data_IF_368768122992
#
_entry.id   IF_368768122992
#
_cell.length_a   1.000
_cell.length_b   1.000
_cell.length_c   1.000
_cell.angle_alpha   90.00
_cell.angle_beta   90.00
_cell.angle_gamma   90.00
#
_symmetry.space_group_name_H-M   'P 1'
#
loop_
_entity.id
_entity.type
_entity.pdbx_description
1 polymer ?
#
# COMPACT_ATOMS: atom_id res chain seq x y z
N UNK A 1 -23.56 13.40 -14.06
CA UNK A 1 -22.49 12.42 -13.15
C UNK A 1 -22.34 12.52 -11.79
N UNK A 2 -22.02 11.20 -11.46
CA UNK A 2 -21.75 11.41 -10.03
C UNK A 2 -20.13 11.38 -9.94
N UNK A 3 -20.11 12.30 -8.59
CA UNK A 3 -18.42 12.96 -8.47
C UNK A 3 -17.69 11.28 -7.70
N UNK A 4 -18.48 10.82 -7.26
CA UNK A 4 -17.73 9.28 -7.13
C UNK A 4 -17.16 8.51 -8.31
N UNK A 5 -17.84 8.81 -9.14
CA UNK A 5 -18.01 7.59 -10.24
C UNK A 5 -16.12 7.92 -11.12
N UNK A 6 -15.70 9.21 -11.24
CA UNK A 6 -14.18 9.57 -11.32
C UNK A 6 -13.32 9.13 -10.29
N UNK A 7 -13.75 9.28 -8.75
CA UNK A 7 -13.30 8.42 -7.93
C UNK A 7 -13.23 6.82 -7.95
N UNK A 8 -14.01 6.47 -8.31
CA UNK A 8 -14.53 4.62 -8.57
C UNK A 8 -13.27 4.64 -9.64
N UNK A 9 -13.52 5.07 -10.82
CA UNK A 9 -12.46 4.91 -12.05
C UNK A 9 -11.06 5.08 -12.03
N UNK A 10 -10.65 5.79 -10.81
CA UNK A 10 -9.55 6.10 -10.30
C UNK A 10 -8.83 4.60 -9.67
N UNK A 11 -9.91 4.18 -8.61
CA UNK A 11 -9.42 3.25 -7.95
C UNK A 11 -9.09 2.04 -8.97
N UNK A 12 -10.31 1.78 -10.09
CA UNK A 12 -10.43 0.63 -10.52
C UNK A 12 -9.12 0.44 -11.31
N UNK A 13 -8.65 1.54 -12.02
CA UNK A 13 -7.19 1.79 -12.92
C UNK A 13 -5.95 0.84 -11.76
N UNK A 14 -6.15 1.54 -10.73
CA UNK A 14 -4.77 1.05 -10.12
C UNK A 14 -5.04 -0.55 -9.37
N UNK A 15 -6.41 -1.04 -9.28
CA UNK A 15 -6.52 -2.34 -8.85
C UNK A 15 -6.42 -3.19 -9.94
N UNK A 16 -6.78 -2.72 -11.29
CA UNK A 16 -6.73 -3.46 -12.32
C UNK A 16 -5.53 -3.80 -13.00
N UNK A 17 -4.69 -2.42 -12.76
CA UNK A 17 -3.23 -2.56 -13.02
C UNK A 17 -2.11 -3.44 -12.44
N UNK A 18 -2.33 -3.57 -11.17
CA UNK A 18 -1.54 -4.37 -10.40
C UNK A 18 -1.93 -5.55 -9.86
N UNK A 19 -1.33 -6.42 -9.44
CA UNK A 19 -1.65 -7.69 -8.87
C UNK A 19 -1.13 -7.70 -7.75
N UNK A 20 -1.75 -7.28 -6.72
CA UNK A 20 -0.97 -7.28 -5.25
C UNK A 20 -0.24 -8.73 -4.84
N UNK A 21 -0.79 -9.83 -5.29
CA UNK A 21 -0.20 -10.85 -4.68
C UNK A 21 1.27 -11.52 -5.78
N UNK A 22 0.81 -10.95 -7.27
CA UNK A 22 2.18 -11.13 -7.65
C UNK A 22 3.48 -9.81 -7.56
N UNK A 23 3.29 -8.69 -6.93
CA UNK A 23 4.31 -7.71 -6.62
C UNK A 23 4.49 -8.09 -5.87
N UNK A 24 4.14 -8.32 -4.93
CA UNK A 24 4.28 -8.25 -2.87
C UNK A 24 5.76 -9.29 -2.76
N UNK A 25 5.77 -10.60 -3.09
CA UNK A 25 7.20 -10.97 -2.67
C UNK A 25 8.24 -10.03 -3.46
N UNK A 26 8.41 -9.64 -4.74
CA UNK A 26 9.08 -9.19 -5.18
C UNK A 26 9.39 -7.47 -4.40
N UNK A 27 8.15 -7.20 -3.92
CA UNK A 27 8.35 -5.49 -3.24
C UNK A 27 9.58 -6.26 -1.91
N UNK A 28 9.07 -7.29 -1.41
CA UNK A 28 9.53 -7.57 0.21
C UNK A 28 11.22 -7.85 -0.16
N UNK A 29 11.55 -8.66 -1.26
CA UNK A 29 12.81 -8.55 -1.76
C UNK A 29 13.71 -7.55 -1.85
N UNK A 30 12.90 -6.68 -2.35
CA UNK A 30 13.74 -5.14 -2.59
C UNK A 30 13.72 -4.51 -1.22
N UNK A 31 13.25 -4.47 -0.49
CA UNK A 31 12.90 -3.65 0.55
C UNK A 31 13.91 -4.19 1.34
N UNK A 32 13.42 -6.03 1.74
CA UNK A 32 14.88 -6.58 3.05
C UNK A 32 15.42 -7.38 1.85
N UNK A 33 16.73 -7.13 1.55
CA UNK A 33 17.80 -7.90 0.85
C UNK A 33 18.31 -8.69 1.51
N UNK A 34 18.16 -9.10 2.76
CA UNK A 34 18.78 -10.65 3.68
C UNK A 34 17.52 -11.39 3.65
N UNK A 35 17.68 -12.46 3.41
CA UNK A 35 16.69 -13.47 3.47
C UNK A 35 16.69 -14.03 4.32
N UNK A 36 16.92 -13.82 5.64
CA UNK A 36 16.51 -13.86 6.81
C UNK A 36 15.47 -12.91 7.39
N UNK A 37 15.26 -11.57 6.82
CA UNK A 37 14.75 -10.66 7.04
C UNK A 37 13.32 -10.84 6.13
N UNK A 38 13.85 -11.49 5.15
CA UNK A 38 12.39 -11.93 4.10
C UNK A 38 11.85 -12.97 4.73
N UNK A 39 12.57 -13.75 5.60
CA UNK A 39 11.27 -14.77 6.04
C UNK A 39 10.63 -14.58 7.23
N UNK A 40 11.09 -13.55 8.17
CA UNK A 40 11.03 -12.79 9.73
C UNK A 40 9.62 -11.74 8.71
N UNK A 41 9.52 -11.28 7.79
CA UNK A 41 8.89 -10.55 6.98
C UNK A 41 7.46 -10.91 6.64
N UNK A 42 7.88 -11.89 6.08
CA UNK A 42 6.87 -12.93 5.43
C UNK A 42 5.99 -13.72 6.41
N UNK A 43 6.74 -13.88 7.75
CA UNK A 43 5.98 -14.45 8.78
C UNK A 43 5.22 -13.57 9.54
N UNK A 44 5.93 -12.57 9.69
CA UNK A 44 4.68 -11.85 10.37
C UNK A 44 3.38 -11.08 9.07
N UNK A 45 3.85 -10.99 8.10
CA UNK A 45 2.48 -10.46 7.67
C UNK A 45 1.60 -11.30 6.90
N UNK A 46 1.80 -12.45 7.48
CA UNK A 46 1.19 -13.97 7.27
C UNK A 46 -0.21 -13.58 8.74
N UNK A 47 0.55 -12.94 9.76
CA UNK A 47 -0.78 -12.81 10.79
C UNK A 47 -1.78 -12.58 10.41
N UNK A 48 -1.49 -11.03 9.13
CA UNK A 48 -2.74 -10.56 8.70
C UNK A 48 -3.56 -11.31 7.12
N UNK A 49 -4.43 -11.95 7.56
CA UNK A 49 -4.84 -13.22 6.09
C UNK A 49 -5.02 -14.34 6.58
N UNK A 50 -4.60 -14.61 8.00
CA UNK A 50 -4.74 -15.67 9.04
C UNK A 50 -5.75 -16.36 9.03
N UNK A 51 -7.21 -15.24 9.57
CA UNK A 51 -8.29 -15.31 9.42
C UNK A 51 -8.81 -15.69 8.29
N UNK A 52 -10.33 -15.97 7.99
CA UNK A 52 -10.58 -16.45 6.52
C UNK A 52 -11.25 -15.10 6.49
N UNK A 53 -11.83 -14.04 7.50
CA UNK A 53 -12.50 -12.93 7.62
C UNK A 53 -11.54 -11.88 7.13
N UNK A 54 -10.60 -11.98 7.28
CA UNK A 54 -9.52 -10.92 6.63
C UNK A 54 -9.84 -10.60 5.18
N UNK A 55 -10.18 -8.87 4.74
CA UNK A 55 -10.28 -8.89 3.76
C UNK A 55 -9.00 -8.37 2.65
N UNK A 56 -8.90 -8.36 1.60
CA UNK A 56 -8.43 -7.14 0.79
C UNK A 56 -6.41 -8.00 1.74
N UNK A 57 -6.33 -8.96 1.48
CA UNK A 57 -5.10 -9.53 2.32
C UNK A 57 -4.09 -9.01 1.28
N UNK A 58 -3.60 -9.49 0.26
CA UNK A 58 -2.55 -8.84 -0.38
C UNK A 58 -2.49 -7.54 -0.29
N UNK A 59 -3.39 -6.85 -0.53
CA UNK A 59 -3.54 -4.96 -0.79
C UNK A 59 -2.88 -4.46 0.94
N UNK A 60 -3.33 -5.18 1.85
CA UNK A 60 -3.30 -4.99 3.03
C UNK A 60 -1.54 -4.78 3.21
N UNK A 61 -0.94 -5.99 3.41
CA UNK A 61 0.21 -6.10 3.37
C UNK A 61 0.76 -5.52 2.46
N UNK A 62 0.47 -4.84 1.45
CA UNK A 62 1.42 -4.02 0.85
C UNK A 62 1.14 -2.48 1.36
N UNK A 63 0.47 -2.38 1.87
CA UNK A 63 -0.01 -0.88 2.57
C UNK A 63 0.92 -1.08 4.00
N UNK A 64 0.83 -2.07 4.78
CA UNK A 64 1.82 -2.53 5.80
C UNK A 64 2.64 -2.62 5.38
N UNK A 65 3.73 -2.68 4.43
CA UNK A 65 4.99 -2.33 3.92
C UNK A 65 5.78 -1.33 3.72
N UNK A 66 4.43 -0.33 2.89
CA UNK A 66 4.48 0.89 2.72
C UNK A 66 4.97 2.09 3.94
N UNK A 67 3.86 1.45 5.02
CA UNK A 67 3.90 2.34 6.12
C UNK A 67 5.22 1.92 7.06
N UNK A 68 5.57 0.79 6.67
CA UNK A 68 6.66 0.18 8.06
C UNK A 68 8.06 0.57 7.47
N UNK A 69 8.08 0.44 6.04
CA UNK A 69 9.63 0.91 5.75
C UNK A 69 10.48 -0.80 5.73
N UNK A 70 11.53 -0.25 5.53
CA UNK A 70 12.67 -1.09 5.94
C UNK A 70 12.74 -1.89 7.22
N UNK A 71 11.63 -2.14 8.35
CA UNK A 71 11.92 -2.60 9.28
C UNK A 71 11.29 -3.31 10.07
N UNK A 72 11.71 -4.73 10.35
CA UNK A 72 10.66 -5.93 10.55
C UNK A 72 10.05 -5.20 11.62
N UNK A 73 10.34 -4.33 13.07
CA UNK A 73 9.40 -4.08 13.66
C UNK A 73 8.09 -3.31 13.64
N UNK A 74 8.47 -2.28 12.64
CA UNK A 74 7.34 -1.53 11.85
C UNK A 74 6.67 -2.62 11.13
N UNK A 75 7.24 -3.47 10.46
CA UNK A 75 5.53 -4.28 9.95
C UNK A 75 5.24 -5.15 10.94
N UNK A 76 5.57 -5.19 12.01
CA UNK A 76 4.77 -5.74 13.03
C UNK A 76 4.22 -5.18 13.88
N UNK A 77 4.57 -4.16 13.84
CA UNK A 77 3.29 -3.12 14.88
C UNK A 77 2.10 -2.87 13.51
N UNK A 78 2.36 -2.46 12.36
CA UNK A 78 1.33 -2.66 11.63
C UNK A 78 0.62 -3.45 11.11
N UNK A 79 1.06 -4.68 11.17
CA UNK A 79 0.57 -5.79 10.68
C UNK A 79 -0.73 -6.22 11.80
N UNK A 80 -0.14 -5.80 13.21
CA UNK A 80 -1.42 -5.71 14.72
C UNK A 80 -2.38 -4.74 14.10
N UNK A 81 -2.11 -3.91 13.40
CA UNK A 81 -3.01 -2.76 13.58
C UNK A 81 -4.18 -2.82 12.34
N UNK A 82 -3.49 -3.58 11.55
CA UNK A 82 -4.72 -4.38 10.11
C UNK A 82 -5.22 -5.15 10.84
N UNK A 83 -4.78 -5.77 11.78
CA UNK A 83 -5.42 -6.99 12.48
C UNK A 83 -6.70 -6.38 12.87
N UNK A 84 -6.85 -5.28 14.01
CA UNK A 84 -7.70 -4.55 14.12
C UNK A 84 -8.53 -3.61 13.73
N UNK A 85 -8.04 -3.25 12.47
CA UNK A 85 -8.93 -2.42 11.61
C UNK A 85 -7.73 -1.93 10.38
N UNK A 86 -7.94 -3.07 9.44
CA UNK A 86 -7.12 -2.81 7.89
C UNK A 86 -7.37 -1.67 7.67
N UNK A 87 -8.72 -1.19 7.69
CA UNK A 87 -8.94 0.22 6.76
C UNK A 87 -7.76 1.11 7.15
N UNK A 88 -7.83 1.49 8.47
CA UNK A 88 -6.83 2.41 8.99
C UNK A 88 -5.63 2.59 8.96
N UNK A 89 -4.77 1.27 8.46
CA UNK A 89 -3.89 0.73 7.34
C UNK A 89 -3.72 1.23 6.11
N UNK A 90 -4.69 0.98 5.55
CA UNK A 90 -5.23 0.71 3.93
C UNK A 90 -4.88 2.71 3.77
N UNK A 91 -5.70 3.27 4.28
CA UNK A 91 -5.68 4.82 4.28
C UNK A 91 -4.51 5.50 4.14
N UNK A 92 -4.23 4.83 5.67
CA UNK A 92 -2.67 5.24 6.27
C UNK A 92 -1.73 5.54 4.76
N UNK A 93 -1.82 4.20 4.13
CA UNK A 93 -0.68 4.10 2.78
C UNK A 93 -0.88 4.66 1.92
N UNK A 94 -2.41 4.44 1.29
CA UNK A 94 -2.93 5.01 -0.14
C UNK A 94 -3.89 6.57 -0.26
N UNK A 95 -4.15 7.00 1.16
CA UNK A 95 -4.84 8.31 1.20
C UNK A 95 -3.79 8.95 2.03
N UNK A 96 -2.55 9.40 2.59
CA UNK A 96 -2.55 10.13 3.62
C UNK A 96 -2.77 11.27 3.47
N UNK A 97 -3.04 11.89 2.38
CA UNK A 97 -3.34 13.46 2.34
C UNK A 97 -4.89 13.11 3.06
N UNK A 98 -5.34 12.60 2.80
CA UNK A 98 -6.83 12.59 3.42
C UNK A 98 -7.46 12.32 4.54
N UNK A 99 -6.31 11.37 4.96
CA UNK A 99 -6.16 11.38 6.99
C UNK A 99 -6.27 12.69 7.57
N UNK A 100 -5.78 14.43 7.02
CA UNK A 100 -5.86 14.77 7.37
C UNK A 100 -7.29 15.73 7.70
N UNK A 101 -7.75 15.59 6.95
CA UNK A 101 -8.99 16.21 7.12
C UNK A 101 -10.43 15.05 6.60
N UNK A 102 -11.04 14.95 7.27
CA UNK A 102 -12.01 13.86 6.47
C UNK A 102 -13.15 14.38 6.04
N UNK A 103 -13.52 15.63 6.48
CA UNK A 103 -14.54 16.38 6.23
C UNK A 103 -14.25 16.82 4.60
N UNK A 104 -13.43 16.85 4.19
CA UNK A 104 -12.91 17.43 3.39
C UNK A 104 -13.61 17.42 1.93
N UNK A 105 -14.17 15.85 1.38
CA UNK A 105 -15.12 16.00 0.65
C UNK A 105 -15.96 16.44 0.79
N UNK A 106 -16.80 17.09 1.55
CA UNK A 106 -17.97 17.95 2.09
C UNK A 106 -17.45 19.68 2.13
N UNK A 107 -16.57 20.34 2.48
CA UNK A 107 -16.01 21.32 2.17
C UNK A 107 -15.43 21.50 1.14
N UNK A 108 -14.70 21.04 0.32
CA UNK A 108 -14.14 21.22 -0.61
C UNK A 108 -14.12 19.87 -1.70
N UNK A 109 -15.05 19.76 -2.63
CA UNK A 109 -14.68 18.23 -3.54
C UNK A 109 -14.06 18.40 -4.19
N UNK A 110 -13.36 19.66 -5.23
CA UNK A 110 -12.81 19.78 -5.81
C UNK A 110 -11.54 19.20 -5.24
N UNK A 111 -10.79 19.87 -4.44
CA UNK A 111 -9.62 19.21 -3.68
C UNK A 111 -9.86 18.35 -3.19
N UNK A 112 -10.87 17.83 -2.92
CA UNK A 112 -10.72 15.95 -2.13
C UNK A 112 -9.87 15.31 -3.69
N UNK A 113 -10.60 15.43 -4.74
CA UNK A 113 -10.07 14.84 -5.99
C UNK A 113 -9.34 14.76 -6.49
N UNK A 114 -9.18 16.20 -6.03
CA UNK A 114 -6.94 16.34 -6.47
C UNK A 114 -6.40 15.39 -5.62
N UNK A 115 -6.59 15.52 -4.25
CA UNK A 115 -5.90 14.46 -3.28
C UNK A 115 -6.29 13.11 -3.76
N UNK A 116 -7.05 12.90 -4.45
CA UNK A 116 -7.51 10.95 -4.23
C UNK A 116 -6.02 11.02 -5.53
N UNK A 117 -6.12 11.76 -6.46
CA UNK A 117 -5.15 11.59 -7.39
C UNK A 117 -3.94 11.73 -7.10
N UNK A 118 -3.46 12.55 -6.36
CA UNK A 118 -2.08 12.33 -5.95
C UNK A 118 -1.84 11.38 -4.72
N UNK A 119 -2.98 11.10 -3.95
CA UNK A 119 -2.05 10.06 -3.43
C UNK A 119 -1.79 8.78 -3.93
N UNK A 120 -2.80 8.38 -4.95
CA UNK A 120 -2.77 7.19 -5.68
C UNK A 120 -1.09 7.19 -6.54
N UNK A 121 -1.04 8.42 -6.80
CA UNK A 121 0.05 8.37 -7.75
C UNK A 121 1.26 8.65 -6.85
N UNK A 122 0.83 8.90 -5.08
CA UNK A 122 2.66 8.27 -4.84
C UNK A 122 2.75 7.17 -4.21
N UNK A 123 1.56 5.98 -4.28
CA UNK A 123 1.22 4.93 -3.61
C UNK A 123 1.95 4.39 -4.75
N UNK A 124 1.47 4.41 -6.28
CA UNK A 124 1.79 3.78 -7.40
C UNK A 124 3.38 3.74 -7.66
N UNK A 125 3.80 5.62 -7.55
CA UNK A 125 5.80 5.77 -7.42
C UNK A 125 6.18 4.79 -6.29
N UNK A 126 5.91 4.45 -5.34
CA UNK A 126 6.33 3.90 -3.98
C UNK A 126 6.90 2.12 -4.50
N UNK A 127 5.86 1.60 -4.72
CA UNK A 127 6.40 0.59 -5.43
C UNK A 127 6.61 0.35 -6.87
N UNK A 128 6.67 1.42 -7.72
CA UNK A 128 7.23 1.24 -9.17
C UNK A 128 8.83 1.39 -8.60
N UNK A 129 9.06 2.47 -8.25
CA UNK A 129 10.30 3.10 -7.79
C UNK A 129 11.30 1.76 -7.01
N UNK A 130 10.63 0.93 -6.29
CA UNK A 130 11.72 -0.32 -5.61
C UNK A 130 11.76 -1.15 -6.82
N UNK A 131 10.75 -1.43 -7.57
CA UNK A 131 11.07 -2.37 -8.26
C UNK A 131 11.48 -1.79 -9.78
N UNK A 132 11.34 -0.82 -10.12
CA UNK A 132 12.67 0.14 -11.51
C UNK A 132 14.13 0.03 -10.24
N UNK A 133 14.14 0.45 -9.47
CA UNK A 133 15.53 0.71 -8.71
C UNK A 133 16.36 -0.14 -9.03
N UNK A 134 15.78 -1.42 -8.51
CA UNK A 134 16.07 -2.50 -8.96
C UNK A 134 17.08 -3.11 -10.87
N UNK A 135 16.20 -2.75 -11.24
CA UNK A 135 16.53 -2.53 -12.74
C UNK A 135 17.24 -2.02 -13.20
N UNK A 136 17.22 -0.72 -12.47
CA UNK A 136 18.26 0.43 -12.86
C UNK A 136 19.60 0.13 -12.42
N UNK A 137 19.51 -0.71 -11.41
CA UNK A 137 21.15 -0.24 -10.69
C UNK A 137 21.35 -1.52 -11.63
N UNK A 138 20.44 -3.16 -12.27
CA UNK A 138 21.44 -4.11 -12.95
C UNK A 138 21.47 -3.09 -14.36
N UNK A 139 21.03 -2.26 -14.68
CA UNK A 139 21.46 -2.05 -16.42
C UNK A 139 22.78 -1.18 -15.99
N UNK A 140 23.15 -0.57 -15.23
CA UNK A 140 24.67 0.37 -14.76
C UNK A 140 25.59 -0.73 -14.73
N UNK A 141 25.22 -2.03 -13.69
CA UNK A 141 26.40 -2.85 -14.17
C UNK A 141 26.42 -3.63 -15.37
#
# INVERSE_FOLDING_TARGET
MSPSVPCHDIFVPVRGMIDHSKILPRIIEKMFPREEDQDLVVNILGQYGHEGFHPEVDRVRMAILKLAGKSPERVRYYTLMACRDYRDVLSAAEYPSLMVDFNLRKKDPDRYDELIIEDLRQYQEWYLGLLWEGNAVKDKQ
#
